data_IF_398929846767
#
_entry.id   IF_398929846767
#
_cell.length_a   1.000
_cell.length_b   1.000
_cell.length_c   1.000
_cell.angle_alpha   90.00
_cell.angle_beta   90.00
_cell.angle_gamma   90.00
#
_symmetry.space_group_name_H-M   'P 1'
#
loop_
_entity.id
_entity.type
_entity.pdbx_description
1 polymer ?
#
# COMPACT_ATOMS: atom_id res chain seq x y z
N UNK A 1 -20.89 -12.46 22.66
CA UNK A 1 -19.47 -12.32 21.89
C UNK A 1 -18.77 -12.83 20.91
N UNK A 2 -18.92 -11.39 20.20
CA UNK A 2 -18.69 -11.43 19.19
C UNK A 2 -17.90 -9.78 18.79
N UNK A 3 -17.37 -9.53 19.68
CA UNK A 3 -16.90 -7.93 19.52
C UNK A 3 -15.35 -7.60 19.90
N UNK A 4 -14.95 -8.72 20.28
CA UNK A 4 -13.81 -8.62 20.84
C UNK A 4 -12.34 -8.48 19.86
N UNK A 5 -12.55 -9.03 18.46
CA UNK A 5 -11.96 -9.38 17.71
C UNK A 5 -10.99 -8.24 16.87
N UNK A 6 -12.09 -7.54 16.97
CA UNK A 6 -11.49 -6.54 16.00
C UNK A 6 -10.54 -5.21 16.95
N UNK A 7 -10.01 -5.25 17.93
CA UNK A 7 -9.86 -4.67 18.08
C UNK A 7 -7.86 -4.52 18.58
N UNK A 8 -7.85 -5.83 18.03
CA UNK A 8 -6.41 -6.58 18.14
C UNK A 8 -5.17 -6.38 16.43
N UNK A 9 -5.73 -5.07 15.68
CA UNK A 9 -4.70 -4.59 15.47
C UNK A 9 -3.96 -3.58 15.59
N UNK A 10 -3.78 -3.34 16.62
CA UNK A 10 -2.97 -2.47 17.48
C UNK A 10 -1.76 -2.58 17.48
N UNK A 11 -0.56 -2.34 17.13
CA UNK A 11 1.17 -2.47 17.07
C UNK A 11 1.52 -3.46 16.08
N UNK A 12 1.26 -2.97 14.69
CA UNK A 12 2.44 -3.25 14.00
C UNK A 12 2.70 -2.18 13.29
N UNK A 13 4.03 -1.07 13.83
CA UNK A 13 4.68 0.03 13.92
C UNK A 13 5.26 -0.46 12.48
N UNK A 14 4.33 0.05 11.31
CA UNK A 14 4.54 0.60 10.34
C UNK A 14 5.88 1.23 10.02
N UNK A 15 7.42 1.07 10.19
CA UNK A 15 8.41 0.99 9.67
C UNK A 15 8.52 2.81 9.85
N UNK A 16 8.99 3.55 11.65
CA UNK A 16 9.08 4.58 11.78
C UNK A 16 8.85 6.36 10.57
N UNK A 17 7.20 6.22 10.39
CA UNK A 17 6.99 7.22 9.98
C UNK A 17 7.55 8.28 9.75
N UNK A 18 7.86 8.93 8.71
CA UNK A 18 8.88 10.07 8.44
C UNK A 18 8.47 10.98 9.31
N UNK A 19 8.39 11.34 10.24
CA UNK A 19 8.29 12.98 10.92
C UNK A 19 8.15 14.21 10.33
N UNK A 20 9.26 14.13 9.46
CA UNK A 20 9.21 15.08 8.62
C UNK A 20 9.42 15.00 7.06
N UNK A 21 9.19 15.75 5.88
CA UNK A 21 8.74 15.31 5.01
C UNK A 21 7.71 15.98 3.66
N UNK A 22 7.86 15.54 2.41
CA UNK A 22 6.32 15.81 1.84
C UNK A 22 5.42 15.61 2.26
N UNK A 23 4.07 16.66 2.40
CA UNK A 23 2.55 16.79 2.83
C UNK A 23 1.93 15.34 2.66
N UNK A 24 2.52 14.41 1.19
CA UNK A 24 1.90 13.13 1.20
C UNK A 24 2.23 12.62 2.02
N UNK A 25 3.37 12.41 2.44
CA UNK A 25 4.20 11.17 3.46
C UNK A 25 3.26 11.73 5.07
N UNK A 26 2.44 12.52 5.48
CA UNK A 26 1.37 12.96 6.42
C UNK A 26 -0.21 12.55 6.30
N UNK A 27 -0.14 11.84 5.32
CA UNK A 27 -1.74 11.42 4.67
C UNK A 27 -1.80 10.07 5.65
N UNK A 28 -3.22 9.35 6.41
CA UNK A 28 -3.23 8.35 7.15
C UNK A 28 -2.76 7.36 6.33
N UNK A 29 -2.29 5.89 6.57
CA UNK A 29 -1.62 4.85 5.89
C UNK A 29 -2.53 4.29 4.90
N UNK A 30 -4.36 4.33 5.53
CA UNK A 30 -5.20 3.79 4.01
C UNK A 30 -5.13 4.37 3.44
N UNK A 31 -5.00 5.67 3.20
CA UNK A 31 -5.24 6.68 2.36
C UNK A 31 -3.77 6.79 1.30
N UNK A 32 -2.72 6.05 1.83
CA UNK A 32 -1.13 5.87 1.22
C UNK A 32 -1.40 4.73 0.38
N UNK A 33 -2.61 3.30 1.31
CA UNK A 33 -2.34 2.26 0.37
C UNK A 33 -3.24 2.58 -0.39
N UNK A 34 -4.36 3.04 -0.58
CA UNK A 34 -5.12 3.12 -1.52
C UNK A 34 -4.52 3.92 -2.96
N UNK A 35 -3.85 5.14 -2.65
CA UNK A 35 -3.50 5.79 -3.75
C UNK A 35 -2.02 4.68 -4.40
N UNK A 36 -1.51 4.62 -3.58
CA UNK A 36 -0.79 3.29 -4.17
C UNK A 36 -1.23 2.10 -4.72
N UNK A 37 -2.60 1.62 -4.20
CA UNK A 37 -3.31 0.75 -5.10
C UNK A 37 -3.68 0.64 -6.59
N UNK A 38 -3.95 2.06 -6.86
CA UNK A 38 -4.35 2.51 -8.58
C UNK A 38 -2.68 3.09 -9.05
N UNK A 39 -1.20 3.00 -8.34
CA UNK A 39 -0.42 2.54 -9.06
C UNK A 39 -0.43 1.17 -10.32
N UNK A 40 0.47 1.43 -11.44
CA UNK A 40 0.79 0.17 -12.20
C UNK A 40 2.19 -0.12 -11.40
N UNK A 41 2.90 -1.13 -11.78
CA UNK A 41 3.79 -1.98 -11.13
C UNK A 41 4.73 -1.16 -11.56
N UNK A 42 4.92 -0.51 -12.68
CA UNK A 42 6.01 0.35 -12.51
C UNK A 42 6.22 2.12 -11.99
N UNK A 43 5.23 2.43 -11.58
CA UNK A 43 4.76 3.22 -10.86
C UNK A 43 5.46 3.26 -9.42
N UNK A 44 5.18 1.62 -8.84
CA UNK A 44 5.30 1.80 -7.22
C UNK A 44 6.81 0.78 -7.65
N UNK A 45 7.24 0.56 -8.68
CA UNK A 45 8.78 0.28 -8.10
C UNK A 45 9.28 1.63 -8.53
N UNK A 46 9.33 2.89 -9.20
CA UNK A 46 9.54 3.90 -8.81
C UNK A 46 9.83 4.65 -8.22
N UNK A 47 8.61 4.36 -7.34
CA UNK A 47 8.38 5.09 -5.74
C UNK A 47 9.08 4.60 -5.36
N UNK A 48 9.58 3.41 -4.95
CA UNK A 48 10.30 2.55 -3.86
C UNK A 48 11.66 2.82 -4.34
N UNK A 49 11.89 3.66 -5.01
CA UNK A 49 13.64 3.80 -5.08
C UNK A 49 13.45 5.29 -4.55
N UNK A 50 12.12 6.33 -4.44
CA UNK A 50 12.61 7.56 -3.76
C UNK A 50 13.20 8.00 -2.32
N UNK A 51 12.66 6.51 -1.47
CA UNK A 51 13.37 6.83 0.02
C UNK A 51 13.14 5.33 0.34
N UNK A 52 13.95 5.24 1.94
CA UNK A 52 13.98 3.90 2.55
C UNK A 52 12.28 3.58 3.16
N UNK A 53 11.77 4.71 3.69
CA UNK A 53 10.22 4.57 4.19
C UNK A 53 9.47 3.89 2.94
N UNK A 54 9.18 4.90 1.94
CA UNK A 54 8.46 4.23 0.61
C UNK A 54 8.97 2.98 0.24
N UNK A 55 10.17 2.22 -0.22
CA UNK A 55 10.77 1.10 -0.40
C UNK A 55 10.20 0.24 0.69
N UNK A 56 9.69 0.61 1.88
CA UNK A 56 9.64 -0.52 2.93
C UNK A 56 7.72 -0.66 2.64
N UNK A 57 6.84 0.78 2.17
CA UNK A 57 5.90 0.83 2.84
C UNK A 57 5.58 -0.26 0.69
N UNK A 58 6.06 0.22 -0.19
CA UNK A 58 5.57 -0.68 -1.55
C UNK A 58 6.35 -2.36 -1.36
N UNK A 59 6.81 -2.48 -0.16
CA UNK A 59 7.11 -3.90 0.02
C UNK A 59 6.38 -4.37 0.64
N UNK A 60 5.11 -3.64 1.66
CA UNK A 60 4.04 -4.51 2.37
C UNK A 60 2.84 -5.01 1.80
N UNK A 61 2.53 -6.32 2.91
CA UNK A 61 1.72 -7.42 2.29
C UNK A 61 0.14 -7.16 2.31
N UNK A 62 -0.19 -5.81 3.20
CA UNK A 62 -1.53 -5.33 2.90
C UNK A 62 -1.34 -4.28 1.54
N UNK A 63 -0.72 -3.22 1.01
CA UNK A 63 -0.78 -3.51 -0.28
C UNK A 63 -1.22 -4.35 -1.36
N UNK A 64 -0.15 -5.35 -1.56
CA UNK A 64 -0.47 -6.47 -2.72
C UNK A 64 -1.55 -6.97 -2.00
N UNK A 65 -2.41 -7.30 -1.14
CA UNK A 65 -3.61 -7.70 -0.88
C UNK A 65 -4.55 -6.36 -1.41
N UNK A 66 -4.36 -5.71 -1.60
CA UNK A 66 -5.24 -4.65 -2.05
C UNK A 66 -5.29 -4.40 -3.44
N UNK A 67 -4.05 -4.64 -3.90
CA UNK A 67 -4.16 -4.77 -5.64
C UNK A 67 -4.32 -6.09 -5.90
N UNK A 68 -4.29 -7.02 -5.69
CA UNK A 68 -4.91 -7.98 -6.48
C UNK A 68 -6.41 -8.29 -5.81
N UNK A 69 -6.46 -8.10 -4.74
CA UNK A 69 -7.95 -8.09 -5.24
C UNK A 69 -8.95 -6.84 -5.79
N UNK A 70 -8.23 -5.88 -6.18
CA UNK A 70 -8.65 -4.93 -7.20
C UNK A 70 -8.29 -5.43 -8.18
N UNK A 71 -7.35 -6.16 -8.28
CA UNK A 71 -7.06 -6.97 -9.97
C UNK A 71 -8.08 -7.98 -9.98
N UNK A 72 -8.97 -8.68 -9.09
CA UNK A 72 -9.76 -9.76 -9.67
C UNK A 72 -10.74 -8.83 -9.80
N UNK A 73 -11.07 -7.95 -8.83
CA UNK A 73 -12.78 -7.26 -8.83
C UNK A 73 -12.88 -6.46 -10.37
N UNK A 74 -11.52 -6.34 -10.80
CA UNK A 74 -11.90 -5.29 -12.72
C UNK A 74 -12.14 -6.34 -13.49
N UNK A 75 -12.27 -7.73 -13.06
CA UNK A 75 -11.74 -8.56 -13.80
C UNK A 75 -10.31 -8.48 -14.50
N UNK A 76 -9.56 -9.67 -14.40
CA UNK A 76 -7.63 -9.30 -15.15
C UNK A 76 -8.35 -9.17 -16.90
N UNK A 77 -7.82 -7.57 -17.28
CA UNK A 77 -8.03 -7.53 -18.56
C UNK A 77 -6.96 -8.12 -19.29
N UNK A 78 -7.64 -8.66 -20.13
CA UNK A 78 -7.59 -9.99 -21.63
C UNK A 78 -6.30 -9.59 -22.14
N UNK A 79 -6.00 -8.68 -21.91
CA UNK A 79 -4.98 -7.91 -22.47
C UNK A 79 -3.23 -8.33 -22.38
N UNK A 80 -2.94 -8.39 -21.18
CA UNK A 80 -1.51 -8.71 -20.45
C UNK A 80 -0.80 -7.81 -21.22
N UNK A 81 -1.07 -6.51 -21.05
CA UNK A 81 -0.09 -5.33 -21.09
C UNK A 81 1.01 -4.75 -19.71
N UNK A 82 0.68 -5.60 -19.01
CA UNK A 82 1.37 -4.66 -18.27
C UNK A 82 2.09 -5.87 -17.05
N UNK A 83 3.44 -6.62 -18.11
CA UNK A 83 4.50 -6.74 -17.46
C UNK A 83 5.38 -5.92 -18.74
#
# INVERSE_FOLDING_TARGET
>A
MAAAAEEEAAAREPAARPAAGPALWRLPEELLLLICSYLDMRALGRLAQVCRWLRRFTSCDLLWRRIARASLNSGFTRLGTDL
#
